data_IF_583640917651
#
_entry.id   IF_583640917651
#
_cell.length_a   1.000
_cell.length_b   1.000
_cell.length_c   1.000
_cell.angle_alpha   90.00
_cell.angle_beta   90.00
_cell.angle_gamma   90.00
#
_symmetry.space_group_name_H-M   'P 1'
#
loop_
_entity.id
_entity.type
_entity.pdbx_description
1 polymer ?
#
# COMPACT_ATOMS: atom_id res chain seq x y z
N UNK A 1 -38.23 26.13 22.80
CA UNK A 1 -38.39 25.90 21.78
C UNK A 1 -37.13 26.27 20.65
N UNK A 2 -37.34 27.34 20.72
CA UNK A 2 -36.23 28.27 19.48
C UNK A 2 -34.92 28.04 20.13
N UNK A 3 -34.21 27.63 21.20
CA UNK A 3 -32.84 27.62 21.17
C UNK A 3 -32.28 25.91 20.71
N UNK A 4 -33.43 25.43 21.44
CA UNK A 4 -33.24 24.12 20.35
C UNK A 4 -33.08 23.75 19.14
N UNK A 5 -33.90 24.36 18.65
CA UNK A 5 -33.77 24.45 17.03
C UNK A 5 -32.46 25.13 16.39
N UNK A 6 -31.82 26.18 17.38
CA UNK A 6 -30.59 27.38 17.02
C UNK A 6 -29.56 26.26 16.98
N UNK A 7 -29.24 25.58 17.95
CA UNK A 7 -28.12 24.35 18.40
C UNK A 7 -28.40 23.32 17.99
N UNK A 8 -29.36 22.82 17.19
CA UNK A 8 -29.35 21.42 15.79
C UNK A 8 -28.76 21.99 14.69
N UNK A 9 -29.45 22.99 14.22
CA UNK A 9 -28.38 24.26 12.84
C UNK A 9 -27.02 23.64 12.91
N UNK A 10 -26.15 24.88 14.07
CA UNK A 10 -25.35 25.25 14.13
C UNK A 10 -24.35 23.39 14.63
N UNK A 11 -25.27 22.46 15.23
CA UNK A 11 -24.19 21.59 15.49
C UNK A 11 -23.92 20.69 14.02
N UNK A 12 -25.35 20.87 13.22
CA UNK A 12 -25.33 20.28 11.52
C UNK A 12 -24.18 20.69 10.88
N UNK A 13 -24.01 22.05 10.58
CA UNK A 13 -23.55 22.88 9.65
C UNK A 13 -21.81 22.43 10.17
N UNK A 14 -21.80 23.17 11.66
CA UNK A 14 -20.62 22.54 11.84
C UNK A 14 -19.51 21.09 12.44
N UNK A 15 -20.31 20.86 12.50
CA UNK A 15 -19.80 18.75 11.98
C UNK A 15 -19.86 18.37 11.02
N UNK A 16 -20.20 19.01 9.67
CA UNK A 16 -20.25 18.36 8.90
C UNK A 16 -18.75 18.21 8.20
N UNK A 17 -17.79 19.50 8.33
CA UNK A 17 -16.36 19.76 8.07
C UNK A 17 -15.61 18.45 8.81
N UNK A 18 -15.44 18.66 10.29
CA UNK A 18 -14.52 17.27 10.74
C UNK A 18 -15.17 15.92 9.93
N UNK A 19 -15.92 16.02 9.78
CA UNK A 19 -17.03 14.19 9.64
C UNK A 19 -16.78 14.06 8.47
N UNK A 20 -16.50 15.24 7.18
CA UNK A 20 -16.29 14.77 5.59
C UNK A 20 -14.20 14.75 5.99
N UNK A 21 -13.38 15.27 6.85
CA UNK A 21 -11.91 15.36 7.04
C UNK A 21 -11.50 13.74 7.60
N UNK A 22 -12.25 13.27 8.65
CA UNK A 22 -11.98 11.89 8.76
C UNK A 22 -13.03 10.88 7.91
N UNK A 23 -13.99 11.24 7.09
CA UNK A 23 -14.03 9.98 5.89
C UNK A 23 -13.15 10.42 5.44
N UNK A 24 -12.03 11.25 4.36
CA UNK A 24 -11.20 11.48 4.06
C UNK A 24 -10.11 10.58 4.47
N UNK A 25 -9.60 10.86 4.99
CA UNK A 25 -8.55 9.92 6.08
C UNK A 25 -9.22 8.72 6.11
N UNK A 26 -10.23 8.01 6.29
CA UNK A 26 -10.29 6.68 6.40
C UNK A 26 -10.43 6.26 5.07
N UNK A 27 -10.79 6.95 4.33
CA UNK A 27 -10.96 6.45 2.62
C UNK A 27 -9.58 6.53 2.33
N UNK A 28 -9.11 6.86 2.66
CA UNK A 28 -6.98 7.59 2.09
C UNK A 28 -6.33 6.25 2.80
N UNK A 29 -6.60 5.75 4.07
CA UNK A 29 -6.05 4.67 4.75
C UNK A 29 -6.51 3.78 4.12
N UNK A 30 -8.22 3.31 3.55
CA UNK A 30 -8.60 2.27 3.35
C UNK A 30 -7.73 2.23 1.99
N UNK A 31 -7.92 2.95 1.05
CA UNK A 31 -7.14 2.76 -0.34
C UNK A 31 -6.15 2.11 -0.20
N UNK A 32 -5.06 2.74 0.79
CA UNK A 32 -3.77 2.29 1.00
C UNK A 32 -3.61 1.06 0.80
N UNK A 33 -4.81 0.61 2.08
CA UNK A 33 -4.74 -0.88 2.69
C UNK A 33 -5.16 -1.63 1.55
N UNK A 34 -5.99 -1.78 0.29
CA UNK A 34 -6.17 -2.02 -0.96
C UNK A 34 -5.02 -2.62 -1.73
N UNK A 35 -4.39 -1.35 -2.14
CA UNK A 35 -3.18 -1.60 -3.04
C UNK A 35 -2.68 -0.85 -2.28
N UNK A 36 -1.65 -2.01 -1.72
CA UNK A 36 -0.22 -1.52 -0.59
C UNK A 36 0.98 -1.51 -1.45
N UNK A 37 0.95 -2.08 -2.65
CA UNK A 37 2.05 -2.79 -3.62
C UNK A 37 1.96 -1.77 -4.40
N UNK A 38 3.28 -1.81 -5.37
CA UNK A 38 4.05 -0.93 -6.38
C UNK A 38 4.71 -1.59 -6.92
N UNK A 39 5.09 -1.68 -8.38
CA UNK A 39 6.18 -2.58 -9.20
C UNK A 39 7.09 -1.70 -8.63
N UNK A 40 8.23 -2.71 -8.64
CA UNK A 40 9.61 -2.33 -8.27
C UNK A 40 10.18 -0.71 -9.67
N UNK A 41 10.43 -0.53 -8.87
CA UNK A 41 11.17 0.53 -10.15
C UNK A 41 12.44 0.05 -10.79
N UNK A 42 13.22 -1.24 -10.26
CA UNK A 42 14.33 -1.48 -11.41
C UNK A 42 14.11 -2.77 -12.05
N UNK A 43 12.95 -3.41 -11.43
CA UNK A 43 12.65 -4.78 -12.17
C UNK A 43 11.09 -4.87 -12.91
N UNK A 44 10.76 -3.33 -12.75
CA UNK A 44 9.51 -3.17 -13.29
C UNK A 44 8.25 -4.31 -13.40
N UNK A 45 8.30 -4.89 -11.63
CA UNK A 45 7.31 -5.82 -11.70
C UNK A 45 7.46 -7.30 -12.10
N UNK A 46 9.01 -7.47 -12.73
CA UNK A 46 9.30 -8.99 -13.11
C UNK A 46 9.71 -9.51 -11.91
N UNK A 47 10.67 -9.46 -10.95
CA UNK A 47 11.27 -9.77 -9.70
C UNK A 47 12.61 -9.97 -10.51
N UNK A 48 12.96 -10.18 -11.37
CA UNK A 48 14.07 -11.10 -12.16
C UNK A 48 14.57 -9.60 -12.93
N UNK A 49 16.26 -9.41 -13.67
CA UNK A 49 16.79 -8.48 -14.37
C UNK A 49 17.09 -9.64 -15.52
N UNK A 50 17.27 -9.33 -17.03
CA UNK A 50 17.83 -10.01 -18.04
C UNK A 50 18.95 -8.95 -18.00
N UNK A 51 20.12 -9.92 -18.41
CA UNK A 51 21.33 -9.26 -18.89
C UNK A 51 21.40 -8.42 -20.17
N UNK A 52 21.77 -7.22 -20.17
CA UNK A 52 21.36 -6.81 -21.18
C UNK A 52 22.25 -7.45 -22.57
N UNK A 53 23.23 -8.21 -22.27
CA UNK A 53 24.54 -9.43 -23.36
C UNK A 53 24.17 -9.99 -23.65
N UNK A 54 23.59 -10.98 -22.28
CA UNK A 54 23.21 -12.67 -22.41
C UNK A 54 21.78 -12.66 -22.17
N UNK A 55 20.94 -12.76 -22.90
CA UNK A 55 19.37 -12.60 -22.92
C UNK A 55 18.95 -14.08 -21.94
N UNK A 56 20.22 -15.38 -22.08
CA UNK A 56 19.98 -16.66 -20.83
C UNK A 56 20.04 -16.34 -19.61
N UNK A 57 20.57 -14.89 -19.26
CA UNK A 57 20.96 -14.89 -17.91
C UNK A 57 19.51 -14.19 -16.85
N UNK A 58 19.42 -14.76 -15.96
CA UNK A 58 18.06 -14.47 -15.12
C UNK A 58 19.28 -13.91 -14.01
N UNK A 59 19.19 -12.69 -13.65
CA UNK A 59 19.48 -12.50 -12.37
C UNK A 59 18.16 -12.14 -11.23
N UNK A 60 18.47 -12.12 -10.03
CA UNK A 60 17.16 -12.03 -9.06
C UNK A 60 17.72 -10.60 -9.03
N UNK A 61 15.80 -9.67 -8.63
CA UNK A 61 16.55 -8.46 -7.87
C UNK A 61 16.94 -8.38 -6.84
N UNK A 62 17.54 -7.66 -6.40
CA UNK A 62 18.09 -7.01 -4.78
C UNK A 62 17.54 -6.13 -4.59
N UNK A 63 16.79 -5.57 -5.47
CA UNK A 63 15.89 -4.35 -4.66
C UNK A 63 14.55 -4.54 -4.39
N UNK A 64 13.89 -5.15 -4.88
CA UNK A 64 12.36 -6.03 -4.44
C UNK A 64 12.56 -7.53 -4.21
N UNK A 65 14.31 -7.98 -4.28
CA UNK A 65 13.97 -9.32 -3.09
C UNK A 65 13.12 -10.40 -3.73
N UNK A 66 13.54 -10.51 -5.73
CA UNK A 66 13.17 -11.54 -6.73
C UNK A 66 11.21 -11.37 -6.49
N UNK A 67 10.76 -10.40 -5.70
CA UNK A 67 9.25 -10.64 -5.48
C UNK A 67 8.83 -9.67 -6.39
N UNK A 68 9.35 -8.68 -7.19
CA UNK A 68 8.60 -8.12 -8.21
C UNK A 68 7.51 -6.89 -7.61
N UNK A 69 7.47 -6.48 -6.44
CA UNK A 69 6.69 -5.49 -5.68
C UNK A 69 7.54 -4.87 -4.85
N UNK A 70 7.00 -4.10 -4.19
CA UNK A 70 7.62 -3.19 -3.51
C UNK A 70 6.20 -2.47 -2.15
N UNK A 71 6.54 -2.12 -1.02
CA UNK A 71 5.52 -1.35 -0.30
C UNK A 71 5.78 0.48 -0.80
N UNK A 72 4.14 0.76 -1.13
CA UNK A 72 4.34 2.44 -1.17
C UNK A 72 4.34 2.81 0.04
N UNK A 73 5.27 3.95 -0.83
CA UNK A 73 5.62 4.75 0.32
C UNK A 73 5.03 5.25 1.47
N UNK A 74 3.33 5.73 1.59
CA UNK A 74 2.43 6.02 1.92
C UNK A 74 2.05 4.86 2.84
N UNK A 75 2.76 3.26 2.58
CA UNK A 75 1.98 2.84 3.56
C UNK A 75 3.12 2.32 4.92
N UNK A 76 4.17 2.54 3.82
CA UNK A 76 5.47 2.65 5.17
C UNK A 76 5.89 3.51 5.94
N UNK A 77 5.75 4.90 5.64
CA UNK A 77 5.46 6.07 6.39
C UNK A 77 4.12 6.11 7.35
N UNK A 78 2.71 5.43 6.58
CA UNK A 78 2.08 5.86 8.19
C UNK A 78 2.13 4.42 8.92
N UNK A 79 2.76 3.46 8.36
CA UNK A 79 2.56 2.17 9.38
C UNK A 79 1.54 1.35 10.02
N UNK A 80 0.93 1.71 8.12
CA UNK A 80 -0.19 1.13 8.15
C UNK A 80 -0.43 -0.61 8.13
N UNK A 81 -0.99 -1.38 8.79
CA UNK A 81 -0.85 -2.57 9.17
C UNK A 81 -1.59 -3.27 7.38
N UNK A 82 -1.22 -3.96 6.45
CA UNK A 82 -1.08 -4.74 5.51
C UNK A 82 -2.00 -5.57 5.39
N UNK A 83 -2.90 -6.19 4.70
CA UNK A 83 -4.25 -6.96 4.98
C UNK A 83 -3.34 -8.08 3.97
N UNK A 84 -3.41 -9.33 4.62
CA UNK A 84 -2.33 -10.89 4.49
C UNK A 84 -2.93 -11.50 3.04
N UNK A 85 -2.36 -9.96 1.89
CA UNK A 85 -1.55 -10.95 1.14
C UNK A 85 -0.35 -11.42 1.01
N UNK A 86 0.80 -10.96 2.43
CA UNK A 86 1.36 -11.93 3.39
C UNK A 86 1.87 -13.07 2.36
N UNK A 87 1.07 -13.52 2.35
CA UNK A 87 1.19 -15.10 2.28
C UNK A 87 1.93 -15.42 1.13
N UNK A 88 1.51 -14.62 -0.22
CA UNK A 88 2.32 -14.43 -1.50
C UNK A 88 3.64 -14.05 -1.31
N UNK A 89 3.56 -13.00 -0.76
CA UNK A 89 4.97 -12.53 -0.47
C UNK A 89 5.99 -13.22 0.26
N UNK A 90 5.33 -14.01 1.28
CA UNK A 90 5.81 -15.24 2.02
C UNK A 90 6.39 -16.50 1.58
N UNK A 91 5.29 -16.85 0.11
CA UNK A 91 6.03 -18.10 -0.55
C UNK A 91 6.66 -17.59 -1.17
N UNK A 92 7.13 -16.44 -1.83
CA UNK A 92 7.89 -15.81 -2.53
C UNK A 92 9.16 -15.49 -1.89
N UNK A 93 9.74 -15.13 -0.68
CA UNK A 93 10.29 -15.62 0.39
C UNK A 93 10.96 -16.54 0.60
N UNK A 94 10.17 -17.69 0.75
CA UNK A 94 10.80 -19.20 1.39
C UNK A 94 10.92 -20.13 0.05
N UNK A 95 10.31 -19.06 -1.39
CA UNK A 95 11.00 -19.84 -2.32
C UNK A 95 12.24 -19.56 -2.63
N UNK A 96 12.57 -18.08 -2.76
CA UNK A 96 13.91 -17.99 -2.39
C UNK A 96 15.02 -18.31 -1.44
N UNK A 97 14.00 -18.77 -0.90
CA UNK A 97 15.50 -19.15 1.02
C UNK A 97 15.66 -20.77 0.62
N UNK A 98 15.02 -21.16 -0.53
CA UNK A 98 15.49 -22.58 -0.96
C UNK A 98 16.01 -22.99 -2.02
N UNK A 99 16.96 -21.20 -2.74
CA UNK A 99 17.40 -21.57 -4.22
C UNK A 99 18.86 -21.14 -3.47
N UNK A 100 19.09 -20.46 -1.85
CA UNK A 100 20.75 -20.54 -1.28
C UNK A 100 20.72 -21.39 -0.72
#
# INVERSE_FOLDING_TARGET
MSNLAMITAAVIGGTLLPLAVVLAIVGYRHGLTRNPFTDCRLCQGTGVKRGALFTRSFRFCHACDATGLTLRLGVRMFNIPVPADQEHLRRLRRDRNSIR
#
